data_IF_200486388404
#
_entry.id   IF_200486388404
#
_cell.length_a   1.000
_cell.length_b   1.000
_cell.length_c   1.000
_cell.angle_alpha   90.00
_cell.angle_beta   90.00
_cell.angle_gamma   90.00
#
_symmetry.space_group_name_H-M   'P 1'
#
loop_
_entity.id
_entity.type
_entity.pdbx_description
1 polymer ?
#
# COMPACT_ATOMS: atom_id res chain seq x y z
N UNK A 1 -47.89 -51.21 16.85
CA UNK A 1 -49.20 -51.07 16.24
C UNK A 1 -48.54 -50.27 14.63
N UNK A 2 -50.08 -50.88 13.72
CA UNK A 2 -49.42 -51.04 12.54
C UNK A 2 -49.16 -49.95 11.38
N UNK A 3 -48.70 -50.19 10.46
CA UNK A 3 -49.04 -51.10 9.40
C UNK A 3 -47.60 -50.80 8.18
N UNK A 4 -47.36 -51.89 7.51
CA UNK A 4 -47.20 -51.56 6.26
C UNK A 4 -47.95 -51.63 5.10
N UNK A 5 -47.47 -51.79 3.86
CA UNK A 5 -48.65 -51.47 2.53
C UNK A 5 -47.91 -50.75 1.75
N UNK A 6 -47.14 -51.08 0.13
CA UNK A 6 -47.17 -51.37 -0.70
C UNK A 6 -48.41 -51.50 -1.75
N UNK A 7 -47.90 -50.37 -2.63
CA UNK A 7 -47.59 -50.69 -4.10
C UNK A 7 -49.09 -50.85 -4.93
N UNK A 8 -48.92 -50.43 -6.53
CA UNK A 8 -49.27 -51.19 -7.29
C UNK A 8 -50.05 -50.17 -8.27
N UNK A 9 -49.74 -49.23 -9.20
CA UNK A 9 -49.68 -49.30 -11.05
C UNK A 9 -50.71 -50.22 -11.62
N UNK A 10 -50.96 -49.50 -12.96
CA UNK A 10 -50.97 -49.60 -14.47
C UNK A 10 -52.14 -49.31 -14.68
N UNK A 11 -52.01 -49.23 -16.17
CA UNK A 11 -51.08 -49.35 -17.58
C UNK A 11 -52.21 -48.60 -18.87
N UNK A 12 -51.08 -47.62 -19.79
CA UNK A 12 -51.33 -47.97 -20.99
C UNK A 12 -53.04 -47.84 -21.65
N UNK A 13 -52.84 -46.89 -22.71
CA UNK A 13 -52.67 -47.35 -24.24
C UNK A 13 -52.66 -46.22 -25.23
N UNK A 14 -51.33 -45.63 -25.64
CA UNK A 14 -50.40 -45.29 -26.89
C UNK A 14 -51.71 -44.90 -28.02
N UNK A 15 -51.36 -44.02 -28.77
CA UNK A 15 -51.30 -43.78 -30.54
C UNK A 15 -51.33 -42.05 -30.80
N UNK A 16 -50.81 -41.69 -31.86
CA UNK A 16 -49.61 -41.64 -32.53
C UNK A 16 -50.10 -40.10 -33.64
N UNK A 17 -48.87 -39.67 -34.37
CA UNK A 17 -48.42 -38.62 -35.52
C UNK A 17 -48.55 -37.32 -34.31
N UNK A 18 -47.78 -36.39 -34.85
CA UNK A 18 -46.56 -36.63 -35.99
C UNK A 18 -45.91 -35.12 -36.06
N UNK A 19 -44.44 -35.18 -36.25
CA UNK A 19 -43.15 -33.91 -36.29
C UNK A 19 -44.16 -32.62 -36.38
N UNK A 20 -43.48 -32.00 -36.05
CA UNK A 20 -43.19 -30.30 -36.67
C UNK A 20 -42.08 -29.68 -35.65
N UNK A 21 -40.88 -29.66 -36.19
CA UNK A 21 -40.16 -28.72 -35.97
C UNK A 21 -40.39 -27.40 -35.94
N UNK A 22 -39.88 -26.83 -35.07
CA UNK A 22 -39.94 -25.35 -34.26
C UNK A 22 -38.56 -24.97 -33.92
N UNK A 23 -37.65 -24.24 -34.98
CA UNK A 23 -36.31 -23.73 -34.33
C UNK A 23 -36.59 -23.10 -33.18
N UNK A 24 -35.17 -22.87 -32.72
CA UNK A 24 -34.58 -22.35 -31.51
C UNK A 24 -35.23 -20.70 -31.77
N UNK A 25 -35.68 -19.76 -30.79
CA UNK A 25 -36.02 -19.06 -30.71
C UNK A 25 -35.71 -18.27 -29.20
N UNK A 26 -34.23 -18.53 -28.74
CA UNK A 26 -33.66 -17.94 -27.75
C UNK A 26 -33.20 -16.55 -27.84
N UNK A 27 -34.42 -15.91 -27.86
CA UNK A 27 -34.26 -13.96 -27.89
C UNK A 27 -33.87 -13.95 -26.43
N UNK A 28 -32.68 -13.70 -25.86
CA UNK A 28 -31.85 -12.82 -25.09
C UNK A 28 -32.65 -11.56 -24.84
N UNK A 29 -33.38 -11.47 -24.04
CA UNK A 29 -33.79 -10.28 -23.50
C UNK A 29 -33.34 -9.29 -22.95
N UNK A 30 -32.05 -8.89 -23.71
CA UNK A 30 -31.78 -7.56 -23.81
C UNK A 30 -32.93 -6.75 -23.43
N UNK A 31 -32.95 -6.72 -21.82
CA UNK A 31 -33.61 -5.26 -20.90
C UNK A 31 -32.56 -4.15 -20.81
N UNK A 32 -32.61 -3.22 -22.34
CA UNK A 32 -32.38 -2.28 -22.18
C UNK A 32 -33.73 -1.94 -22.02
N UNK A 33 -34.31 -1.21 -20.23
CA UNK A 33 -35.11 -0.18 -19.86
C UNK A 33 -34.97 0.88 -20.70
N UNK A 34 -35.61 0.97 -21.92
CA UNK A 34 -36.08 2.35 -22.48
C UNK A 34 -37.09 2.69 -21.38
N UNK A 35 -36.13 4.24 -20.72
CA UNK A 35 -37.26 4.80 -19.99
C UNK A 35 -38.23 5.15 -20.91
N UNK A 36 -39.31 5.42 -20.97
CA UNK A 36 -40.46 6.05 -21.51
C UNK A 36 -40.96 7.67 -21.10
N UNK A 37 -39.89 8.37 -22.22
CA UNK A 37 -39.67 9.84 -21.89
C UNK A 37 -40.82 10.41 -21.03
N UNK A 38 -41.08 10.60 -20.19
CA UNK A 38 -41.71 11.38 -19.19
C UNK A 38 -41.46 13.16 -19.74
N UNK A 39 -40.44 13.33 -18.96
CA UNK A 39 -40.44 15.19 -18.74
C UNK A 39 -38.61 15.50 -19.43
N UNK A 40 -38.31 16.16 -20.62
CA UNK A 40 -37.04 16.10 -21.03
C UNK A 40 -36.97 17.96 -20.74
N UNK A 41 -35.96 18.39 -20.37
CA UNK A 41 -35.26 19.59 -20.44
C UNK A 41 -33.90 19.84 -20.23
N UNK A 42 -33.55 20.97 -21.14
CA UNK A 42 -32.60 21.39 -21.67
C UNK A 42 -31.72 22.64 -20.49
N UNK A 43 -30.50 22.49 -20.25
CA UNK A 43 -29.83 23.43 -19.47
C UNK A 43 -30.12 23.82 -18.10
N UNK A 44 -30.63 22.60 -17.38
CA UNK A 44 -31.07 22.37 -16.65
C UNK A 44 -30.38 22.64 -15.08
N UNK A 45 -30.48 22.60 -13.50
CA UNK A 45 -29.96 22.81 -12.42
C UNK A 45 -30.90 21.71 -11.75
N UNK A 46 -30.34 20.91 -11.29
CA UNK A 46 -30.54 20.01 -10.14
C UNK A 46 -30.41 20.26 -8.90
N UNK A 47 -30.78 20.15 -7.72
CA UNK A 47 -30.28 20.47 -6.33
C UNK A 47 -31.25 19.60 -5.34
N UNK A 48 -30.39 19.10 -4.50
CA UNK A 48 -31.08 18.68 -2.90
C UNK A 48 -30.56 19.45 -2.04
N UNK A 49 -31.83 19.89 -1.31
CA UNK A 49 -31.18 20.25 0.47
C UNK A 49 -31.71 19.28 1.37
N UNK A 50 -31.18 19.72 2.61
CA UNK A 50 -31.16 18.96 3.61
C UNK A 50 -32.78 20.05 4.67
N UNK A 51 -33.01 19.20 5.23
CA UNK A 51 -34.48 19.29 5.93
C UNK A 51 -34.64 20.80 7.04
N UNK A 52 -33.00 21.45 7.07
CA UNK A 52 -32.83 22.55 7.23
C UNK A 52 -33.11 24.20 6.10
N UNK A 53 -33.21 23.16 4.75
CA UNK A 53 -32.82 24.05 3.90
C UNK A 53 -31.90 24.32 2.71
N UNK A 54 -30.53 23.40 3.94
CA UNK A 54 -29.17 23.86 3.35
C UNK A 54 -28.68 23.12 2.03
N UNK A 55 -28.53 23.69 0.98
CA UNK A 55 -27.82 22.64 -0.39
C UNK A 55 -26.57 21.93 0.20
N UNK A 56 -26.71 20.34 -0.08
CA UNK A 56 -25.91 19.86 -0.04
C UNK A 56 -25.06 19.40 -1.21
N UNK A 57 -25.91 19.40 -2.64
CA UNK A 57 -25.63 19.19 -3.67
C UNK A 57 -25.98 20.28 -4.64
N UNK A 58 -25.52 20.36 -5.88
CA UNK A 58 -25.96 20.97 -6.86
C UNK A 58 -25.54 20.02 -8.26
N UNK A 59 -26.10 19.99 -9.32
CA UNK A 59 -25.83 19.40 -11.10
C UNK A 59 -26.61 20.22 -11.80
N UNK A 60 -25.58 20.74 -12.69
CA UNK A 60 -25.76 21.62 -13.49
C UNK A 60 -25.30 20.46 -14.67
N UNK A 61 -26.50 20.38 -15.65
CA UNK A 61 -26.56 19.13 -16.59
C UNK A 61 -26.98 20.33 -18.14
N UNK A 62 -26.31 20.03 -19.52
CA UNK A 62 -27.00 20.51 -20.49
C UNK A 62 -28.32 19.67 -20.91
N UNK A 63 -28.75 18.69 -20.77
CA UNK A 63 -30.05 17.91 -20.73
C UNK A 63 -30.10 17.32 -19.74
N UNK A 64 -31.90 16.65 -19.31
CA UNK A 64 -31.98 15.81 -18.63
C UNK A 64 -33.24 15.27 -18.81
N UNK A 65 -33.58 14.13 -18.81
CA UNK A 65 -35.10 13.21 -19.60
C UNK A 65 -35.50 12.34 -17.91
N UNK A 66 -36.63 12.71 -17.67
CA UNK A 66 -36.91 12.15 -16.33
C UNK A 66 -38.52 11.02 -16.72
N UNK A 67 -38.15 9.70 -15.81
CA UNK A 67 -39.22 9.04 -16.01
C UNK A 67 -40.59 9.41 -15.97
N UNK A 68 -41.52 8.81 -15.71
CA UNK A 68 -43.12 8.97 -16.15
C UNK A 68 -43.31 9.46 -14.37
N UNK A 69 -42.66 8.74 -13.50
CA UNK A 69 -42.95 8.63 -11.90
C UNK A 69 -41.96 10.26 -11.46
N UNK A 70 -41.08 10.58 -12.28
CA UNK A 70 -39.95 11.47 -12.13
C UNK A 70 -39.10 11.09 -11.03
N UNK A 71 -38.74 9.60 -10.69
CA UNK A 71 -38.02 9.15 -9.73
C UNK A 71 -36.67 9.23 -9.87
N UNK A 72 -36.32 8.94 -11.63
CA UNK A 72 -35.11 8.33 -12.03
C UNK A 72 -35.04 9.48 -13.46
N UNK A 73 -33.73 9.66 -13.72
CA UNK A 73 -33.25 10.97 -14.69
C UNK A 73 -32.04 10.15 -15.61
N UNK A 74 -31.84 10.99 -16.78
CA UNK A 74 -30.81 10.48 -17.51
C UNK A 74 -30.50 11.80 -17.71
N UNK A 75 -28.95 12.20 -17.35
CA UNK A 75 -28.49 13.44 -17.52
C UNK A 75 -27.38 13.06 -18.49
N UNK A 76 -27.23 14.25 -19.19
CA UNK A 76 -25.67 14.78 -20.35
C UNK A 76 -25.21 16.04 -19.78
N UNK A 77 -23.54 16.12 -19.95
CA UNK A 77 -22.90 17.16 -19.95
C UNK A 77 -23.21 17.48 -18.51
N UNK A 78 -22.08 17.00 -17.55
CA UNK A 78 -22.66 17.35 -16.46
C UNK A 78 -21.51 17.99 -15.35
N UNK A 79 -21.75 18.83 -14.51
CA UNK A 79 -21.17 19.56 -13.67
C UNK A 79 -21.67 19.15 -11.80
N UNK A 80 -21.29 18.44 -11.29
CA UNK A 80 -21.57 18.39 -9.77
C UNK A 80 -20.84 19.47 -8.82
N UNK A 81 -20.97 20.33 -8.18
CA UNK A 81 -21.02 20.33 -7.18
C UNK A 81 -21.16 19.95 -5.77
N UNK A 82 -20.27 19.34 -4.64
CA UNK A 82 -20.77 18.88 -3.30
C UNK A 82 -20.49 20.11 -2.11
N UNK A 83 -21.59 20.19 -1.67
CA UNK A 83 -21.28 21.54 -0.74
C UNK A 83 -21.20 20.96 1.12
N UNK A 84 -20.10 21.67 1.34
CA UNK A 84 -20.08 21.37 3.19
C UNK A 84 -20.15 22.83 3.67
N UNK A 85 -21.08 23.14 4.59
CA UNK A 85 -21.55 24.31 5.65
C UNK A 85 -21.37 25.66 4.43
N UNK A 86 -22.23 25.24 3.20
CA UNK A 86 -22.26 25.91 2.20
C UNK A 86 -21.40 26.40 1.45
N UNK A 87 -20.31 26.11 1.35
CA UNK A 87 -19.24 25.98 0.76
C UNK A 87 -18.71 25.04 -0.32
N UNK A 88 -18.18 25.21 -1.54
CA UNK A 88 -17.72 23.97 -2.54
C UNK A 88 -16.96 23.37 -1.93
N UNK A 89 -16.79 22.36 -1.38
CA UNK A 89 -15.90 21.18 -1.49
C UNK A 89 -15.15 20.57 -2.49
N UNK A 90 -16.04 19.71 -3.11
CA UNK A 90 -16.04 18.57 -4.47
C UNK A 90 -16.76 19.25 -5.33
N UNK A 91 -15.81 19.28 -6.56
CA UNK A 91 -16.26 20.25 -8.03
C UNK A 91 -15.82 18.52 -8.84
N UNK A 92 -17.19 18.22 -9.58
CA UNK A 92 -16.81 16.90 -10.63
C UNK A 92 -17.46 17.26 -12.07
N UNK A 93 -17.13 16.60 -12.95
CA UNK A 93 -17.30 16.77 -13.98
C UNK A 93 -17.63 14.85 -14.69
N UNK A 94 -18.22 15.24 -15.44
CA UNK A 94 -18.89 13.61 -16.40
C UNK A 94 -19.46 13.85 -17.66
N UNK A 95 -19.62 13.18 -18.57
CA UNK A 95 -20.23 13.49 -19.91
C UNK A 95 -21.79 13.13 -19.92
N UNK A 96 -21.83 12.02 -19.63
CA UNK A 96 -22.90 10.81 -18.91
C UNK A 96 -23.59 10.57 -17.71
N UNK A 97 -24.83 10.33 -17.25
CA UNK A 97 -24.82 9.59 -16.10
C UNK A 97 -26.69 9.29 -15.39
N UNK A 98 -26.65 9.08 -14.80
CA UNK A 98 -28.43 8.82 -14.41
C UNK A 98 -28.57 9.11 -12.70
N UNK A 99 -29.63 9.82 -12.39
CA UNK A 99 -29.93 10.10 -11.14
C UNK A 99 -31.41 8.93 -10.73
N UNK A 100 -30.99 8.40 -9.52
CA UNK A 100 -31.93 7.22 -9.01
C UNK A 100 -32.61 7.63 -7.91
N UNK A 101 -33.87 7.28 -7.84
CA UNK A 101 -34.15 7.36 -6.84
C UNK A 101 -34.38 9.06 -6.17
N UNK A 102 -35.02 9.71 -6.54
CA UNK A 102 -34.97 10.72 -5.93
C UNK A 102 -33.79 11.91 -6.10
N UNK A 103 -32.60 11.00 -6.24
CA UNK A 103 -31.18 11.33 -5.97
C UNK A 103 -30.37 11.05 -5.19
N UNK A 104 -30.79 9.87 -4.25
CA UNK A 104 -30.26 8.68 -3.57
C UNK A 104 -29.10 8.22 -4.20
N UNK A 105 -28.73 7.78 -5.55
CA UNK A 105 -27.83 7.58 -5.79
C UNK A 105 -28.03 8.28 -7.29
N UNK A 106 -26.59 8.57 -7.61
CA UNK A 106 -26.24 8.76 -8.94
C UNK A 106 -24.67 8.29 -9.52
N UNK A 107 -25.15 7.90 -10.72
CA UNK A 107 -24.41 7.16 -11.22
C UNK A 107 -23.44 8.05 -12.72
N UNK A 108 -22.09 8.43 -12.41
CA UNK A 108 -21.63 8.95 -13.80
C UNK A 108 -20.72 8.07 -14.52
N UNK A 109 -20.76 8.27 -16.21
CA UNK A 109 -20.03 7.19 -16.58
C UNK A 109 -19.21 8.54 -18.00
N UNK A 110 -18.19 7.77 -18.31
CA UNK A 110 -17.53 8.37 -19.80
C UNK A 110 -16.24 9.04 -18.82
N UNK A 111 -15.57 9.88 -19.62
CA UNK A 111 -14.17 10.80 -18.49
C UNK A 111 -15.05 11.42 -17.42
N UNK A 112 -14.31 10.76 -16.10
CA UNK A 112 -14.73 11.79 -15.00
C UNK A 112 -13.67 12.44 -14.10
N UNK A 113 -14.03 13.98 -13.96
CA UNK A 113 -12.81 14.56 -13.45
C UNK A 113 -13.10 14.98 -12.12
N UNK A 114 -12.63 14.72 -10.87
CA UNK A 114 -13.12 15.34 -9.45
C UNK A 114 -11.60 15.99 -8.94
N UNK A 115 -12.40 17.08 -8.05
CA UNK A 115 -11.39 17.98 -7.38
C UNK A 115 -11.90 18.31 -6.17
N UNK A 116 -11.20 17.65 -5.51
CA UNK A 116 -11.61 18.11 -3.48
C UNK A 116 -10.38 19.51 -3.68
N UNK A 117 -11.31 20.45 -3.20
CA UNK A 117 -10.75 21.66 -2.83
C UNK A 117 -9.89 21.90 -1.47
N UNK A 118 -10.33 21.24 -0.65
CA UNK A 118 -10.15 21.39 0.68
C UNK A 118 -8.84 20.67 0.75
N UNK A 119 -7.96 19.53 -0.32
CA UNK A 119 -6.53 19.20 0.11
C UNK A 119 -5.88 18.94 -1.12
N UNK A 120 -6.55 19.86 -2.28
CA UNK A 120 -6.14 19.69 -3.64
C UNK A 120 -5.46 18.68 -4.90
N UNK A 121 -6.68 17.95 -4.09
CA UNK A 121 -6.83 15.90 -4.69
C UNK A 121 -7.48 16.24 -6.33
N UNK A 122 -7.03 16.31 -7.00
CA UNK A 122 -7.73 15.38 -8.49
C UNK A 122 -7.96 14.10 -8.56
N UNK A 123 -8.90 13.64 -9.12
CA UNK A 123 -9.29 12.07 -9.11
C UNK A 123 -9.71 12.19 -10.92
N UNK A 124 -9.30 11.23 -11.08
CA UNK A 124 -9.45 10.94 -12.66
C UNK A 124 -10.15 9.19 -13.04
N UNK A 125 -11.13 9.08 -13.41
CA UNK A 125 -11.79 7.66 -13.82
C UNK A 125 -13.01 7.16 -15.11
N UNK A 126 -13.09 6.63 -15.15
CA UNK A 126 -14.31 6.49 -15.93
C UNK A 126 -15.89 5.87 -15.17
N UNK A 127 -16.12 5.33 -14.53
CA UNK A 127 -17.62 5.43 -13.63
C UNK A 127 -17.25 5.67 -12.11
N UNK A 128 -18.17 6.53 -11.61
CA UNK A 128 -18.55 6.83 -10.19
C UNK A 128 -19.83 6.76 -10.32
N UNK A 129 -20.04 6.01 -9.18
CA UNK A 129 -21.29 5.58 -8.31
C UNK A 129 -21.02 6.90 -6.71
N UNK A 130 -22.17 7.38 -6.63
CA UNK A 130 -22.24 8.52 -5.77
C UNK A 130 -23.44 8.08 -4.74
N UNK A 131 -22.92 8.12 -3.33
CA UNK A 131 -24.27 7.85 -2.91
C UNK A 131 -24.12 9.30 -1.81
N UNK A 132 -25.19 10.56 -2.39
CA UNK A 132 -24.76 11.78 -1.32
C UNK A 132 -24.86 11.76 0.29
N UNK A 133 -26.10 10.84 0.67
CA UNK A 133 -26.24 11.08 2.06
C UNK A 133 -25.42 9.88 3.11
N UNK A 134 -24.54 9.18 1.86
CA UNK A 134 -23.65 8.19 3.23
C UNK A 134 -22.24 8.80 2.59
N UNK A 135 -22.31 10.10 2.38
CA UNK A 135 -21.13 10.41 2.20
C UNK A 135 -19.81 9.85 1.36
N UNK A 136 -20.44 8.88 0.15
CA UNK A 136 -19.52 7.48 -0.15
C UNK A 136 -19.33 8.13 -2.15
N UNK A 137 -18.42 8.20 -2.43
CA UNK A 137 -17.91 7.91 -3.68
C UNK A 137 -17.41 6.48 -3.95
N UNK A 138 -18.22 6.05 -5.41
CA UNK A 138 -16.97 4.54 -5.51
C UNK A 138 -16.93 4.84 -6.93
N UNK A 139 -15.32 4.83 -7.31
CA UNK A 139 -15.04 4.75 -8.72
C UNK A 139 -14.45 3.63 -8.76
N UNK A 140 -14.75 3.37 -10.29
CA UNK A 140 -13.96 2.08 -10.85
C UNK A 140 -13.38 2.40 -12.16
N UNK A 141 -12.43 1.62 -12.74
CA UNK A 141 -11.81 1.21 -13.75
C UNK A 141 -10.87 2.41 -13.97
N UNK A 142 -9.14 3.10 -14.63
CA UNK A 142 -9.00 3.71 -15.06
C UNK A 142 -8.44 5.00 -14.04
N UNK A 143 -8.39 4.97 -12.42
CA UNK A 143 -8.61 5.57 -11.66
C UNK A 143 -7.10 6.44 -11.57
N UNK A 144 -6.77 7.55 -11.70
CA UNK A 144 -5.59 8.08 -11.42
C UNK A 144 -6.12 9.19 -10.25
N UNK A 145 -5.65 9.24 -9.33
CA UNK A 145 -5.18 9.90 -8.11
C UNK A 145 -4.19 11.05 -8.09
N UNK A 146 -4.36 12.25 -7.65
CA UNK A 146 -3.42 13.27 -8.08
C UNK A 146 -3.11 14.33 -6.81
N UNK A 147 -2.03 14.36 -6.36
CA UNK A 147 -2.11 15.47 -4.93
C UNK A 147 -0.68 15.74 -5.33
N UNK A 148 -0.03 17.05 -4.60
CA UNK A 148 1.67 17.10 -4.33
C UNK A 148 2.37 16.35 -3.83
N UNK A 149 1.74 15.72 -2.74
CA UNK A 149 2.72 14.78 -2.81
C UNK A 149 2.72 13.71 -3.05
N UNK A 150 1.77 12.70 -3.91
CA UNK A 150 2.18 11.73 -4.85
C UNK A 150 0.57 11.66 -5.68
N UNK A 151 1.02 10.32 -6.34
CA UNK A 151 0.45 10.24 -7.33
C UNK A 151 -0.15 8.47 -7.50
N UNK A 152 -1.29 8.26 -7.93
CA UNK A 152 -1.99 7.18 -7.43
C UNK A 152 -2.61 6.59 -8.79
N UNK A 153 -2.71 5.09 -9.04
CA UNK A 153 -2.99 4.70 -9.84
C UNK A 153 -3.74 3.51 -9.40
N UNK A 154 -4.80 2.61 -9.18
CA UNK A 154 -5.96 1.92 -8.71
C UNK A 154 -6.57 1.36 -10.17
N UNK A 155 -7.40 0.36 -9.73
CA UNK A 155 -8.44 -0.43 -10.69
C UNK A 155 -10.01 0.43 -9.70
N UNK A 156 -10.37 0.25 -8.67
CA UNK A 156 -10.94 0.53 -7.54
C UNK A 156 -10.36 1.72 -6.28
N UNK A 157 -11.70 1.87 -6.17
CA UNK A 157 -11.33 3.34 -5.13
C UNK A 157 -12.60 3.93 -4.46
N UNK A 158 -13.13 3.95 -3.59
CA UNK A 158 -13.66 4.70 -2.49
C UNK A 158 -13.29 5.64 -1.76
N UNK A 159 -14.34 6.73 -1.48
CA UNK A 159 -13.47 7.71 -1.40
C UNK A 159 -14.72 8.41 -0.19
N UNK A 160 -14.57 8.32 0.94
CA UNK A 160 -15.47 9.04 2.01
C UNK A 160 -15.41 10.71 2.17
N UNK A 161 -16.55 11.16 1.51
CA UNK A 161 -16.42 12.51 1.26
C UNK A 161 -16.47 13.74 2.40
N UNK A 162 -16.98 12.94 3.61
CA UNK A 162 -17.35 13.62 5.25
C UNK A 162 -15.64 13.58 5.70
N UNK A 163 -15.21 12.05 6.02
CA UNK A 163 -13.58 12.31 6.38
C UNK A 163 -12.57 12.12 5.80
N UNK A 164 -12.24 12.25 4.45
CA UNK A 164 -11.78 12.56 3.54
C UNK A 164 -10.60 10.78 3.49
N UNK A 165 -11.35 10.46 3.81
CA UNK A 165 -10.40 8.70 3.77
C UNK A 165 -10.40 8.39 2.21
N UNK A 166 -9.65 7.66 1.69
CA UNK A 166 -9.44 6.77 0.38
C UNK A 166 -9.26 5.34 0.49
N UNK A 167 -9.96 4.34 0.22
CA UNK A 167 -9.34 3.25 0.31
C UNK A 167 -9.63 2.66 -1.23
N UNK A 168 -8.27 2.02 -1.59
CA UNK A 168 -7.38 2.07 -3.11
C UNK A 168 -7.57 0.48 -2.87
N UNK A 169 -7.81 -0.50 -3.74
CA UNK A 169 -8.20 -1.74 -4.27
C UNK A 169 -7.71 -1.90 -5.45
N UNK A 170 -6.81 -3.18 -5.67
CA UNK A 170 -6.50 -3.66 -6.65
C UNK A 170 -5.45 -3.06 -7.26
N UNK A 171 -4.34 -3.93 -8.12
CA UNK A 171 -2.92 -3.13 -8.67
C UNK A 171 -2.76 -1.73 -8.46
N UNK A 172 -2.81 -1.61 -7.16
CA UNK A 172 -2.35 -0.15 -7.03
C UNK A 172 -0.56 0.03 -7.32
N UNK A 173 -0.69 1.26 -7.84
CA UNK A 173 1.21 1.95 -7.88
C UNK A 173 0.59 3.28 -7.51
N UNK A 174 1.73 3.68 -6.52
CA UNK A 174 1.86 4.93 -6.04
C UNK A 174 3.55 5.73 -6.81
N UNK A 175 3.26 6.82 -6.72
CA UNK A 175 4.76 7.31 -6.66
C UNK A 175 4.82 8.68 -5.78
N UNK A 176 5.51 8.62 -5.08
CA UNK A 176 5.72 10.25 -4.56
C UNK A 176 6.40 11.13 -4.76
N UNK A 177 6.38 12.23 -5.10
CA UNK A 177 7.16 13.44 -5.11
C UNK A 177 8.74 13.82 -5.20
N UNK A 178 8.60 13.66 -3.60
CA UNK A 178 10.08 13.72 -2.69
C UNK A 178 10.29 13.07 -2.04
N UNK A 179 11.27 12.28 -1.67
CA UNK A 179 12.05 11.34 -2.22
C UNK A 179 11.22 10.62 -3.44
N UNK A 180 11.69 10.55 -4.23
CA UNK A 180 10.59 9.21 -4.80
C UNK A 180 10.81 7.82 -5.10
N UNK A 181 9.53 7.51 -4.45
CA UNK A 181 9.32 6.42 -4.12
C UNK A 181 8.47 5.92 -5.05
N UNK A 182 8.39 4.57 -5.25
CA UNK A 182 7.57 3.76 -6.09
C UNK A 182 6.89 2.89 -5.09
N UNK A 183 5.86 2.46 -5.05
CA UNK A 183 4.81 1.61 -4.33
C UNK A 183 3.76 0.91 -5.11
N UNK A 184 4.07 -0.46 -4.12
CA UNK A 184 2.62 -1.71 -5.31
C UNK A 184 2.55 -2.49 -4.26
N UNK A 185 1.03 -2.21 -4.37
CA UNK A 185 0.60 -3.33 -3.53
C UNK A 185 -1.13 -3.19 -3.64
N UNK A 186 -2.29 -4.33 -3.28
CA UNK A 186 -3.01 -4.55 -3.18
C UNK A 186 -4.52 -3.70 -2.83
N UNK A 187 -4.12 -3.40 -1.62
CA UNK A 187 -4.88 -2.64 -0.84
C UNK A 187 -3.81 -1.41 -0.37
N UNK A 188 -4.46 -0.36 -0.05
CA UNK A 188 -3.74 0.55 0.62
C UNK A 188 -5.35 1.61 1.08
N UNK A 189 -5.22 2.24 2.32
CA UNK A 189 -6.19 3.50 3.01
C UNK A 189 -5.18 4.38 2.97
N UNK A 190 -5.83 5.81 2.87
CA UNK A 190 -5.09 7.03 2.29
C UNK A 190 -5.98 7.92 3.56
N UNK A 191 -5.74 8.36 4.68
CA UNK A 191 -6.28 9.53 5.42
C UNK A 191 -5.52 10.84 4.54
N UNK A 192 -6.51 11.24 3.88
CA UNK A 192 -5.77 12.55 3.18
C UNK A 192 -5.83 13.77 3.80
N UNK A 193 -6.33 14.09 4.86
CA UNK A 193 -5.88 15.46 5.48
C UNK A 193 -4.74 15.14 6.35
N UNK A 194 -4.79 14.16 7.22
CA UNK A 194 -3.38 13.77 7.91
C UNK A 194 -1.76 13.55 6.95
N UNK A 195 -2.12 13.28 5.48
CA UNK A 195 -1.04 12.39 5.23
C UNK A 195 -0.76 11.60 5.27
N UNK A 196 -1.45 10.69 6.32
CA UNK A 196 -1.19 8.81 6.34
C UNK A 196 -1.67 7.71 5.26
N UNK A 197 -0.51 7.34 4.92
CA UNK A 197 -1.33 5.81 3.78
C UNK A 197 -0.61 4.92 4.74
N UNK A 198 -1.76 3.93 4.57
CA UNK A 198 -1.80 2.26 5.55
C UNK A 198 -1.94 1.11 4.89
N UNK A 199 -1.15 -0.11 5.19
CA UNK A 199 -1.64 -1.41 4.47
C UNK A 199 -1.44 -2.65 5.76
N UNK A 200 -2.12 -3.28 5.37
CA UNK A 200 -2.14 -4.48 6.33
C UNK A 200 -1.98 -5.97 5.18
N UNK A 201 -1.67 -5.53 3.97
CA UNK A 201 -1.17 -6.49 2.86
C UNK A 201 -0.12 -6.54 2.27
N UNK A 202 0.59 -7.66 1.60
CA UNK A 202 1.60 -7.38 1.33
C UNK A 202 2.18 -6.22 0.23
N UNK A 203 2.76 -5.76 0.29
CA UNK A 203 3.31 -4.81 -0.79
C UNK A 203 5.08 -4.53 -1.21
N UNK A 204 5.40 -3.45 -2.03
CA UNK A 204 6.65 -3.19 -2.11
C UNK A 204 7.29 -1.97 -2.55
N UNK A 205 8.06 -1.23 -2.20
CA UNK A 205 8.65 0.07 -2.34
C UNK A 205 9.70 -0.03 -3.00
N UNK A 206 9.83 0.83 -3.61
CA UNK A 206 11.28 1.22 -4.59
C UNK A 206 11.68 2.24 -4.69
N UNK A 207 12.65 3.25 -4.00
CA UNK A 207 13.22 4.69 -3.60
C UNK A 207 14.43 4.63 -5.05
N UNK A 208 14.09 6.02 -5.60
CA UNK A 208 14.85 6.71 -6.48
C UNK A 208 15.70 7.62 -6.28
N UNK A 209 16.72 8.34 -6.82
CA UNK A 209 17.67 9.16 -6.80
C UNK A 209 17.99 9.50 -8.21
N UNK A 210 18.30 10.46 -8.87
CA UNK A 210 18.84 10.28 -10.38
C UNK A 210 17.90 9.20 -11.38
N UNK A 211 16.88 8.77 -11.58
CA UNK A 211 16.16 7.67 -11.91
C UNK A 211 17.08 6.55 -12.09
N UNK A 212 17.47 6.58 -10.91
CA UNK A 212 18.56 5.11 -10.05
C UNK A 212 18.05 4.36 -8.64
N UNK A 213 17.59 2.99 -8.72
CA UNK A 213 17.33 2.55 -7.40
C UNK A 213 18.31 2.74 -6.52
N UNK A 214 18.00 3.12 -5.64
CA UNK A 214 19.02 2.97 -4.30
C UNK A 214 18.25 2.05 -3.28
N UNK A 215 17.69 2.09 -2.97
CA UNK A 215 16.79 1.11 -2.09
C UNK A 215 15.68 0.16 -2.45
N UNK A 216 14.91 -1.03 -1.99
CA UNK A 216 13.56 -1.60 -2.68
C UNK A 216 13.35 -2.26 -0.68
N UNK A 217 12.52 -2.42 -0.56
CA UNK A 217 11.81 -2.69 0.71
C UNK A 217 10.33 -3.77 0.74
N UNK A 218 10.29 -5.33 1.09
CA UNK A 218 9.07 -5.33 0.79
C UNK A 218 8.80 -6.06 2.06
N UNK A 219 7.18 -5.99 2.55
CA UNK A 219 6.67 -6.76 3.97
C UNK A 219 5.10 -6.44 3.50
N UNK A 220 4.70 -6.77 4.65
CA UNK A 220 2.86 -7.27 5.08
C UNK A 220 2.26 -6.32 5.64
N UNK A 221 2.66 -5.28 6.81
CA UNK A 221 2.24 -4.09 6.97
C UNK A 221 3.22 -3.12 7.26
N UNK A 222 2.51 -1.60 6.43
CA UNK A 222 2.84 -0.72 6.80
C UNK A 222 2.19 0.85 7.34
N UNK A 223 2.63 1.86 8.04
CA UNK A 223 1.74 3.31 7.95
C UNK A 223 2.93 3.91 7.28
N UNK A 224 2.81 4.74 6.36
CA UNK A 224 3.88 5.92 5.99
C UNK A 224 2.74 7.34 5.56
N UNK A 225 3.84 7.84 6.88
CA UNK A 225 3.43 9.66 7.12
C UNK A 225 4.17 10.35 5.96
N UNK A 226 3.47 10.54 5.22
CA UNK A 226 3.99 11.53 4.05
C UNK A 226 4.72 13.49 4.57
N UNK A 227 4.04 13.57 5.29
CA UNK A 227 4.39 14.77 6.10
C UNK A 227 6.05 14.94 6.83
N UNK A 228 6.54 13.72 7.31
CA UNK A 228 7.36 13.68 7.82
C UNK A 228 8.40 12.41 7.16
N UNK A 229 8.20 12.07 5.73
CA UNK A 229 8.95 11.31 5.63
C UNK A 229 9.52 10.09 6.05
N UNK A 230 8.53 9.42 7.07
CA UNK A 230 8.69 8.55 7.89
C UNK A 230 7.82 7.20 7.28
N UNK A 231 8.37 6.44 7.16
CA UNK A 231 7.60 4.74 7.24
C UNK A 231 7.78 3.57 8.00
N UNK A 232 6.57 3.63 8.79
CA UNK A 232 6.82 2.02 9.82
C UNK A 232 6.07 1.08 9.47
N UNK A 233 7.11 -0.21 9.88
CA UNK A 233 6.69 -1.39 9.01
C UNK A 233 6.89 -2.35 9.91
N UNK A 234 5.71 -3.66 9.53
CA UNK A 234 6.06 -4.68 10.17
C UNK A 234 5.43 -5.87 9.59
N UNK A 235 6.47 -7.31 10.18
CA UNK A 235 5.83 -8.39 9.49
C UNK A 235 6.91 -8.58 8.06
N UNK A 236 7.65 -9.57 8.13
CA UNK A 236 8.32 -10.40 7.22
C UNK A 236 9.41 -9.22 6.22
N UNK A 237 10.27 -8.05 7.26
CA UNK A 237 10.85 -7.57 6.31
C UNK A 237 11.95 -7.69 5.90
N UNK A 238 12.03 -7.21 4.62
CA UNK A 238 13.36 -7.91 3.79
C UNK A 238 13.37 -5.95 2.65
N UNK A 239 14.66 -5.60 3.57
CA UNK A 239 15.18 -4.33 3.07
C UNK A 239 16.59 -4.50 2.33
N UNK A 240 16.84 -3.63 0.93
CA UNK A 240 17.99 -3.62 0.35
C UNK A 240 18.30 -2.97 0.01
N UNK A 241 19.86 -1.80 -0.07
CA UNK A 241 20.40 -0.69 -0.44
C UNK A 241 21.08 -1.01 -1.94
N UNK A 242 21.41 -0.55 -2.53
CA UNK A 242 22.69 -0.85 -3.68
C UNK A 242 23.74 0.12 -3.24
N UNK A 243 23.85 1.28 -2.60
CA UNK A 243 24.52 2.03 -2.44
C UNK A 243 24.80 2.57 -0.95
N UNK A 244 25.01 1.76 0.27
CA UNK A 244 26.06 0.46 0.47
C UNK A 244 25.39 -0.52 -0.27
N UNK A 245 26.24 -1.86 -0.23
CA UNK A 245 25.33 -2.76 -0.52
C UNK A 245 25.33 -3.54 0.20
N UNK A 246 24.10 -3.54 1.16
CA UNK A 246 23.64 -3.66 2.38
C UNK A 246 22.34 -4.58 2.51
N UNK A 247 22.02 -5.88 2.79
CA UNK A 247 20.49 -6.28 2.89
C UNK A 247 20.04 -6.60 4.34
N UNK A 248 19.07 -6.25 4.64
CA UNK A 248 18.42 -6.34 6.07
C UNK A 248 17.24 -7.03 6.23
N UNK A 249 16.87 -7.85 7.21
CA UNK A 249 15.68 -8.43 7.39
C UNK A 249 15.36 -8.45 9.03
N UNK A 250 14.31 -7.94 9.43
CA UNK A 250 13.71 -7.90 10.60
C UNK A 250 12.26 -7.60 11.07
N UNK A 251 11.76 -8.23 11.99
CA UNK A 251 10.43 -7.91 12.30
C UNK A 251 9.57 -6.68 12.03
N UNK A 252 10.33 -5.48 12.85
CA UNK A 252 9.38 -4.31 13.06
C UNK A 252 10.64 -3.61 12.71
N UNK A 253 10.41 -2.28 11.77
CA UNK A 253 11.25 -1.17 11.36
C UNK A 253 10.84 -0.23 11.29
N UNK A 254 11.45 1.50 11.39
CA UNK A 254 11.21 2.98 11.46
C UNK A 254 12.22 3.22 10.27
N UNK A 255 11.69 3.77 8.87
CA UNK A 255 12.78 4.30 8.19
C UNK A 255 12.16 5.60 7.83
N UNK A 256 13.49 6.47 8.37
CA UNK A 256 12.94 8.01 7.58
C UNK A 256 13.98 7.89 6.12
N UNK A 257 13.16 7.89 5.42
CA UNK A 257 13.37 7.33 4.08
C UNK A 257 14.03 8.73 3.00
N UNK A 258 13.79 9.83 3.74
CA UNK A 258 14.32 10.90 3.27
C UNK A 258 15.98 10.87 3.89
N UNK A 259 15.85 10.70 4.88
CA UNK A 259 17.48 10.76 5.80
C UNK A 259 18.26 9.61 5.44
N UNK A 260 17.47 8.73 5.02
CA UNK A 260 17.55 6.98 4.52
C UNK A 260 18.53 6.30 6.18
N UNK A 261 17.76 6.67 6.95
CA UNK A 261 17.97 5.96 8.62
C UNK A 261 16.89 4.73 8.99
N UNK A 262 17.53 3.68 9.06
CA UNK A 262 16.73 2.70 9.62
C UNK A 262 17.05 2.39 10.53
N UNK A 263 15.66 1.93 11.06
CA UNK A 263 15.71 2.31 13.06
C UNK A 263 15.16 0.40 13.67
N UNK A 264 15.50 -0.04 14.41
CA UNK A 264 14.32 -1.00 14.66
C UNK A 264 15.35 -1.77 16.13
N UNK A 265 14.53 -1.89 16.96
CA UNK A 265 14.18 -2.50 18.58
C UNK A 265 14.53 -3.85 18.51
N UNK A 266 14.02 -4.91 17.44
CA UNK A 266 13.97 -6.12 17.31
C UNK A 266 15.09 -6.76 16.41
N UNK A 267 14.65 -8.58 16.43
CA UNK A 267 16.09 -9.36 16.08
C UNK A 267 16.36 -8.42 14.65
N UNK A 268 17.57 -8.08 14.29
CA UNK A 268 17.81 -7.50 12.62
C UNK A 268 18.93 -8.91 12.26
N UNK A 269 18.65 -9.13 10.75
CA UNK A 269 19.98 -9.69 9.87
C UNK A 269 20.46 -8.68 9.39
N UNK A 270 21.80 -8.54 9.18
CA UNK A 270 22.26 -7.75 8.24
C UNK A 270 23.70 -8.48 7.14
N UNK A 271 23.09 -7.95 5.96
CA UNK A 271 24.28 -8.82 4.96
C UNK A 271 24.94 -7.53 4.18
N UNK A 272 26.45 -7.60 3.95
CA UNK A 272 26.77 -6.85 3.36
C UNK A 272 27.34 -7.80 2.22
N UNK A 273 26.95 -7.27 0.91
CA UNK A 273 26.49 -8.47 0.09
C UNK A 273 28.38 -9.12 -1.04
N UNK A 274 29.30 -7.50 -1.06
CA UNK A 274 30.10 -8.01 -1.48
C UNK A 274 31.65 -8.47 -1.27
N UNK A 275 30.98 -8.74 0.46
CA UNK A 275 32.04 -8.86 1.78
C UNK A 275 31.73 -9.87 2.56
N UNK A 276 30.74 -10.74 1.92
CA UNK A 276 29.57 -11.53 2.80
C UNK A 276 29.87 -11.62 3.86
N UNK A 277 30.16 -10.65 4.52
CA UNK A 277 29.59 -10.25 5.92
C UNK A 277 28.33 -10.20 6.52
N UNK A 278 27.63 -11.16 7.64
CA UNK A 278 26.94 -11.13 8.24
C UNK A 278 26.93 -10.56 9.37
N UNK A 279 26.04 -9.78 10.15
CA UNK A 279 25.78 -9.38 11.28
C UNK A 279 24.40 -9.71 12.38
N UNK A 280 24.08 -10.07 13.16
CA UNK A 280 22.73 -10.05 13.68
C UNK A 280 22.68 -9.07 14.80
N UNK A 281 21.96 -8.54 15.72
CA UNK A 281 21.92 -8.28 16.81
C UNK A 281 19.96 -7.95 17.25
N UNK A 282 20.17 -7.36 18.49
CA UNK A 282 18.71 -7.30 18.94
C UNK A 282 18.32 -6.31 18.74
N UNK A 283 19.23 -5.21 18.57
CA UNK A 283 19.03 -3.95 18.11
C UNK A 283 20.25 -3.01 16.95
N UNK A 284 18.94 -2.51 16.63
CA UNK A 284 19.68 -1.75 14.98
C UNK A 284 19.37 -0.20 14.72
N UNK A 285 21.00 0.62 14.27
CA UNK A 285 20.58 1.60 13.59
C UNK A 285 21.47 1.74 12.16
N UNK A 286 20.89 2.05 10.96
CA UNK A 286 21.47 1.96 10.13
C UNK A 286 21.46 3.85 9.12
N UNK A 287 22.79 4.42 8.99
CA UNK A 287 22.68 5.22 8.72
C UNK A 287 23.30 5.10 7.23
N UNK A 288 22.34 5.17 6.19
CA UNK A 288 22.70 4.89 5.08
C UNK A 288 23.33 6.09 3.84
N UNK A 289 23.24 7.12 4.33
CA UNK A 289 24.26 8.79 4.28
C UNK A 289 25.73 8.37 4.59
N UNK A 290 25.86 8.29 6.07
CA UNK A 290 27.04 8.06 6.65
C UNK A 290 27.82 6.65 6.44
N UNK A 291 27.11 5.60 5.42
CA UNK A 291 27.66 4.30 5.22
C UNK A 291 28.10 3.35 6.94
N UNK A 292 27.31 3.97 8.12
CA UNK A 292 27.46 3.50 9.32
C UNK A 292 26.20 2.48 9.95
N UNK A 293 26.50 1.28 9.92
CA UNK A 293 25.49 0.21 11.17
C UNK A 293 26.28 0.77 12.43
N UNK A 294 24.97 0.87 13.45
CA UNK A 294 25.31 0.65 14.83
C UNK A 294 24.17 -0.02 15.20
N UNK A 295 24.90 -1.08 15.76
CA UNK A 295 24.30 -2.58 16.50
C UNK A 295 24.54 -2.51 17.88
N UNK A 296 23.13 -3.01 18.54
CA UNK A 296 23.29 -3.34 20.35
C UNK A 296 22.83 -4.57 20.53
N UNK A 297 22.99 -5.02 21.84
CA UNK A 297 22.75 -6.11 22.65
C UNK A 297 22.94 -7.25 21.62
N UNK A 298 23.82 -8.64 22.76
CA UNK A 298 23.93 -9.80 21.75
C UNK A 298 23.90 -9.56 20.28
N UNK A 299 25.35 -8.85 20.27
CA UNK A 299 25.64 -8.51 18.68
C UNK A 299 26.40 -10.46 18.25
N UNK A 300 26.05 -10.87 17.15
CA UNK A 300 26.96 -11.98 16.17
C UNK A 300 27.52 -11.66 15.22
N UNK A 301 28.62 -11.51 14.63
CA UNK A 301 29.20 -11.17 13.64
C UNK A 301 30.11 -12.48 13.03
N UNK A 302 29.72 -12.73 11.59
CA UNK A 302 30.23 -14.21 10.68
C UNK A 302 30.74 -13.49 9.65
N UNK A 303 32.30 -13.36 9.41
CA UNK A 303 32.86 -13.26 7.78
C UNK A 303 33.02 -14.66 6.91
N UNK A 304 32.22 -14.97 5.92
CA UNK A 304 32.22 -16.43 5.02
C UNK A 304 33.96 -16.39 4.74
N UNK A 305 34.31 -16.07 4.46
CA UNK A 305 35.37 -15.73 3.59
C UNK A 305 36.66 -16.30 4.55
N UNK A 306 36.96 -15.58 5.75
CA UNK A 306 37.83 -16.44 6.64
C UNK A 306 37.45 -17.11 7.92
N UNK A 307 36.07 -17.23 7.68
CA UNK A 307 35.17 -18.19 9.21
C UNK A 307 35.39 -17.65 10.26
N UNK A 308 35.48 -15.70 10.01
CA UNK A 308 35.89 -14.94 11.51
C UNK A 308 34.49 -15.06 12.18
N UNK A 309 34.36 -15.14 13.11
CA UNK A 309 33.30 -15.07 14.21
C UNK A 309 33.20 -13.50 15.43
N UNK A 310 32.93 -12.98 15.57
CA UNK A 310 32.51 -11.96 16.38
C UNK A 310 31.54 -11.84 17.42
N UNK A 311 31.81 -11.85 18.85
CA UNK A 311 30.77 -11.70 19.73
C UNK A 311 31.08 -10.25 20.60
N UNK A 312 29.90 -9.36 20.51
CA UNK A 312 30.05 -8.06 21.48
C UNK A 312 28.61 -7.72 22.05
N UNK A 313 28.90 -6.60 22.85
CA UNK A 313 27.68 -6.05 23.56
C UNK A 313 27.15 -4.47 22.76
N UNK A 314 28.05 -4.30 21.82
CA UNK A 314 27.80 -3.11 20.56
C UNK A 314 29.08 -2.94 19.70
N UNK A 315 28.65 -2.84 18.33
CA UNK A 315 29.16 -2.83 17.29
C UNK A 315 28.77 -1.02 16.78
N UNK A 316 29.78 -0.71 16.62
CA UNK A 316 29.62 0.37 15.05
C UNK A 316 30.77 -0.32 14.05
N UNK A 317 29.83 -0.15 12.93
CA UNK A 317 30.53 -0.55 11.47
C UNK A 317 30.15 0.48 10.51
N UNK A 318 31.53 0.46 9.83
CA UNK A 318 31.64 1.32 8.77
C UNK A 318 31.81 0.60 7.44
N UNK A 319 30.71 0.92 6.71
CA UNK A 319 30.54 0.25 5.47
C UNK A 319 30.73 0.32 4.44
N UNK A 320 32.07 2.08 4.30
CA UNK A 320 33.53 1.66 3.59
C UNK A 320 34.53 1.57 3.33
N UNK A 321 34.60 1.18 5.00
CA UNK A 321 36.22 0.50 4.65
C UNK A 321 36.08 -1.32 5.28
N UNK A 322 35.14 -1.17 5.51
CA UNK A 322 34.24 -2.15 6.56
C UNK A 322 34.77 -2.94 8.01
N UNK A 323 35.81 -1.48 8.63
CA UNK A 323 35.52 -1.37 9.75
C UNK A 323 34.82 -1.28 10.56
N UNK A 324 35.38 -2.06 12.12
CA UNK A 324 34.51 -3.23 12.77
C UNK A 324 35.11 -2.35 14.21
N UNK A 325 34.24 -1.48 14.83
CA UNK A 325 34.68 -1.10 16.52
C UNK A 325 33.46 -2.17 17.13
N UNK A 326 34.26 -2.97 17.99
CA UNK A 326 33.40 -3.36 18.64
C UNK A 326 33.59 -3.63 20.40
N UNK A 327 32.54 -3.32 21.37
CA UNK A 327 32.61 -3.19 23.02
C UNK A 327 31.80 -3.66 23.31
N UNK A 328 32.18 -4.59 24.65
CA UNK A 328 32.00 -5.54 25.38
C UNK A 328 31.87 -6.56 25.37
N UNK A 329 31.91 -7.62 26.53
CA UNK A 329 32.13 -9.16 26.30
C UNK A 329 33.31 -9.61 24.79
N UNK A 330 33.91 -9.36 24.11
CA UNK A 330 34.28 -9.45 22.99
C UNK A 330 34.95 -10.62 22.92
N UNK A 331 34.22 -11.36 22.04
CA UNK A 331 34.79 -12.79 21.80
C UNK A 331 35.20 -12.87 20.46
N UNK A 332 36.46 -12.48 20.25
CA UNK A 332 37.08 -12.93 18.55
C UNK A 332 37.14 -14.36 18.14
N UNK A 333 37.17 -15.62 16.88
CA UNK A 333 37.29 -16.20 16.70
C UNK A 333 37.78 -16.41 15.44
N UNK A 334 38.45 -17.69 14.85
CA UNK A 334 39.14 -17.61 13.41
C UNK A 334 39.46 -19.09 12.95
N UNK A 335 39.48 -19.60 12.34
CA UNK A 335 39.61 -20.64 11.95
C UNK A 335 41.16 -21.13 10.83
N UNK A 336 41.50 -19.91 10.47
CA UNK A 336 42.97 -19.61 9.46
C UNK A 336 43.68 -18.79 9.36
N UNK A 337 44.44 -18.09 10.55
CA UNK A 337 44.93 -18.82 11.21
C UNK A 337 44.11 -19.33 12.33
N UNK A 338 44.00 -20.56 13.10
CA UNK A 338 43.26 -20.72 14.27
C UNK A 338 43.50 -20.10 15.75
N UNK A 339 42.71 -18.70 15.80
CA UNK A 339 42.93 -18.01 16.82
C UNK A 339 41.42 -17.67 17.59
N UNK A 340 41.72 -17.57 19.00
CA UNK A 340 40.89 -16.98 19.82
C UNK A 340 40.84 -16.18 20.71
N UNK A 341 40.51 -14.70 20.76
CA UNK A 341 40.49 -13.83 21.43
C UNK A 341 39.45 -13.10 22.36
N UNK A 342 39.90 -13.05 23.48
CA UNK A 342 38.35 -12.16 24.41
C UNK A 342 39.02 -10.85 25.11
N UNK A 343 38.49 -10.07 25.02
CA UNK A 343 38.44 -8.51 25.54
C UNK A 343 37.27 -7.98 25.88
N UNK A 344 37.46 -6.61 25.86
CA UNK A 344 36.65 -5.37 26.06
C UNK A 344 36.57 -4.29 24.98
N UNK A 345 37.61 -4.46 24.25
CA UNK A 345 37.05 -4.12 22.61
C UNK A 345 37.99 -4.75 21.53
N UNK A 346 37.19 -4.61 20.42
CA UNK A 346 37.98 -5.02 19.12
C UNK A 346 38.21 -4.06 18.36
N UNK A 347 39.10 -3.86 16.82
CA UNK A 347 38.44 -3.22 16.07
C UNK A 347 39.50 -3.93 14.90
N UNK A 348 38.55 -3.41 13.81
CA UNK A 348 39.63 -3.85 12.73
C UNK A 348 38.19 -4.49 11.15
N UNK A 349 39.22 -5.00 10.62
CA UNK A 349 38.15 -5.79 8.73
C UNK A 349 37.54 -7.27 9.57
N UNK A 350 36.92 -7.52 9.41
CA UNK A 350 36.57 -8.92 9.53
C UNK A 350 37.17 -10.01 8.76
N UNK A 351 37.62 -9.66 7.52
CA UNK A 351 37.48 -10.52 6.20
C UNK A 351 39.30 -10.23 6.14
N UNK A 352 40.13 -9.08 6.90
CA UNK A 352 41.47 -9.60 6.60
C UNK A 352 42.28 -9.83 7.48
N UNK A 353 41.75 -10.45 8.62
CA UNK A 353 42.97 -11.38 9.61
C UNK A 353 43.24 -10.23 10.54
N UNK A 354 42.70 -8.92 9.91
CA UNK A 354 43.52 -7.71 11.02
C UNK A 354 42.36 -7.47 12.07
N UNK A 355 41.95 -7.92 13.15
CA UNK A 355 41.70 -7.16 13.85
C UNK A 355 42.59 -7.24 15.54
N UNK A 356 42.10 -5.87 16.11
CA UNK A 356 43.44 -5.67 17.13
C UNK A 356 42.22 -6.03 18.14
N UNK A 357 42.46 -7.39 19.48
CA UNK A 357 41.60 -7.00 20.79
C UNK A 357 42.42 -6.46 21.62
N UNK A 358 41.64 -5.50 22.64
CA UNK A 358 42.00 -4.84 23.63
C UNK A 358 41.41 -5.56 24.71
N UNK A 359 42.00 -5.25 25.95
CA UNK A 359 41.46 -5.36 27.81
C UNK A 359 41.91 -4.01 28.11
N UNK A 360 40.93 -3.61 29.37
CA UNK A 360 41.01 -2.61 30.40
C UNK A 360 41.04 -3.06 31.69
N UNK A 361 41.98 -2.56 32.89
CA UNK A 361 41.86 -3.13 34.15
C UNK A 361 42.06 -4.52 34.06
N UNK A 362 41.04 -5.43 34.95
CA UNK A 362 41.69 -6.72 34.85
C UNK A 362 41.10 -7.48 34.40
N UNK A 363 39.97 -7.37 32.92
CA UNK A 363 39.96 -7.75 31.82
C UNK A 363 41.15 -7.48 30.81
N UNK A 364 42.32 -8.35 31.02
CA UNK A 364 43.24 -8.97 29.80
C UNK A 364 42.56 -9.56 28.96
N UNK A 365 43.53 -9.14 27.49
CA UNK A 365 43.24 -10.00 26.54
C UNK A 365 43.91 -11.26 27.04
N UNK A 366 43.14 -11.95 26.34
CA UNK A 366 43.15 -13.68 26.61
C UNK A 366 43.12 -14.53 25.02
N UNK A 367 44.47 -15.32 24.85
CA UNK A 367 44.68 -15.79 24.08
C UNK A 367 45.06 -17.02 23.36
N UNK A 368 44.10 -17.80 23.14
CA UNK A 368 44.45 -19.47 23.29
C UNK A 368 44.34 -19.97 22.14
N UNK A 369 46.16 -20.36 22.29
CA UNK A 369 46.41 -21.11 20.62
C UNK A 369 45.92 -22.30 20.87
N UNK A 370 45.42 -23.31 19.62
CA UNK A 370 45.03 -24.63 19.49
C UNK A 370 46.68 -25.10 18.99
N UNK A 371 46.91 -26.27 19.14
CA UNK A 371 48.25 -26.68 18.51
C UNK A 371 48.30 -27.56 17.11
#
# INVERSE_FOLDING_TARGET
MYRKIILLLTILFISGCQNQNQSLDNNAENSNQEVQSGIVLSDATIEQSNNDGENFWRLKVGKVTYSEDNKNAIIEDITANLLQNGEIVLKISAENGEVLNDGEEINLMGEIIGFDTRNDMEVRGEKLNWKPEQNYFTLQENIEIIHEQIRLVTKEAEYNTATQVLQLNQEITANTSEPQLKILADALVWQVEEGIISTDLPFTITRYEDEQVTDTLSASVAEMDLNNSILIVENNIEYQSLNPPLQGATSAMRWDYDQRIIETDKMIRLVEVDEDITMTANQGRIDLTENKVYLSRQIFGESVSNQGKLYADSVIWNLDDQNIDAQGNVVYQQVNPVVNFRGNRAQGRLQDNQVVVTGQGDNRVVTTIYP
#
